data_IF_824767959456
#
_entry.id   IF_824767959456
#
_cell.length_a   1.000
_cell.length_b   1.000
_cell.length_c   1.000
_cell.angle_alpha   90.00
_cell.angle_beta   90.00
_cell.angle_gamma   90.00
#
_symmetry.space_group_name_H-M   'P 1'
#
loop_
_entity.id
_entity.type
_entity.pdbx_description
1 polymer ?
#
# COMPACT_ATOMS: atom_id res chain seq x y z
N UNK A 1 -6.74 -15.11 -32.93
CA UNK A 1 -8.03 -14.86 -32.89
C UNK A 1 -8.15 -15.40 -31.05
N UNK A 2 -7.91 -16.29 -30.88
CA UNK A 2 -8.22 -17.28 -29.46
C UNK A 2 -7.26 -16.45 -28.09
N UNK A 3 -6.43 -15.95 -28.39
CA UNK A 3 -5.01 -15.23 -27.85
C UNK A 3 -5.73 -13.74 -27.02
N UNK A 4 -6.47 -13.09 -28.12
CA UNK A 4 -7.05 -11.64 -27.63
C UNK A 4 -8.36 -11.78 -26.91
N UNK A 5 -9.17 -12.83 -27.17
CA UNK A 5 -10.39 -12.89 -26.52
C UNK A 5 -10.55 -13.60 -25.14
N UNK A 6 -8.63 -14.33 -25.13
CA UNK A 6 -8.57 -14.92 -23.49
C UNK A 6 -8.06 -14.01 -22.61
N UNK A 7 -7.46 -13.07 -23.75
CA UNK A 7 -6.46 -12.02 -22.32
C UNK A 7 -7.60 -10.54 -22.33
N UNK A 8 -8.65 -10.42 -22.88
CA UNK A 8 -9.55 -9.82 -22.79
C UNK A 8 -10.73 -10.35 -21.58
N UNK A 9 -10.92 -11.65 -21.61
CA UNK A 9 -11.20 -12.12 -20.60
C UNK A 9 -10.85 -12.18 -19.11
N UNK A 10 -9.72 -12.28 -19.20
CA UNK A 10 -8.81 -12.17 -18.02
C UNK A 10 -8.66 -10.88 -17.51
N UNK A 11 -8.42 -9.79 -18.28
CA UNK A 11 -8.30 -8.28 -17.77
C UNK A 11 -10.03 -7.93 -17.22
N UNK A 12 -11.10 -8.70 -17.85
CA UNK A 12 -12.84 -8.22 -17.02
C UNK A 12 -12.79 -9.12 -15.70
N UNK A 13 -12.60 -10.30 -15.96
CA UNK A 13 -12.04 -10.78 -14.40
C UNK A 13 -10.97 -9.93 -13.59
N UNK A 14 -10.14 -9.99 -14.10
CA UNK A 14 -9.35 -8.83 -12.94
C UNK A 14 -9.81 -7.54 -12.51
N UNK A 15 -10.37 -6.97 -13.54
CA UNK A 15 -11.34 -5.43 -13.21
C UNK A 15 -12.32 -5.84 -12.20
N UNK A 16 -13.17 -6.98 -12.48
CA UNK A 16 -14.09 -7.20 -11.10
C UNK A 16 -13.81 -7.82 -9.66
N UNK A 17 -12.86 -8.48 -9.70
CA UNK A 17 -11.73 -8.96 -8.63
C UNK A 17 -11.20 -7.45 -7.57
N UNK A 18 -10.62 -6.54 -8.52
CA UNK A 18 -10.25 -5.49 -7.96
C UNK A 18 -11.26 -4.49 -7.72
N UNK A 19 -12.46 -4.90 -8.23
CA UNK A 19 -13.41 -3.98 -7.40
C UNK A 19 -14.43 -4.27 -6.50
N UNK A 20 -14.64 -5.59 -6.35
CA UNK A 20 -14.81 -6.24 -5.18
C UNK A 20 -13.97 -5.96 -4.03
N UNK A 21 -12.52 -6.12 -4.19
CA UNK A 21 -11.48 -6.08 -3.22
C UNK A 21 -11.61 -4.68 -2.39
N UNK A 22 -11.86 -3.38 -3.54
CA UNK A 22 -11.62 -1.67 -3.15
C UNK A 22 -13.29 -1.81 -2.42
N UNK A 23 -14.57 -2.04 -2.95
CA UNK A 23 -15.56 -1.98 -2.05
C UNK A 23 -15.34 -2.58 -0.53
N UNK A 24 -14.53 -3.99 -0.29
CA UNK A 24 -14.49 -4.64 0.82
C UNK A 24 -13.28 -3.68 1.76
N UNK A 25 -12.57 -3.49 0.95
CA UNK A 25 -11.66 -2.41 0.94
C UNK A 25 -12.45 -0.94 2.25
N UNK A 26 -13.21 -0.38 1.21
CA UNK A 26 -14.18 0.67 1.80
C UNK A 26 -14.98 0.26 3.11
N UNK A 27 -15.95 -0.70 3.27
CA UNK A 27 -16.80 -0.84 4.33
C UNK A 27 -15.84 -1.25 5.29
N UNK A 28 -14.36 -1.85 5.14
CA UNK A 28 -13.62 -1.83 6.28
C UNK A 28 -13.17 -1.14 7.24
N UNK A 29 -12.71 0.29 6.03
CA UNK A 29 -12.07 0.96 6.68
C UNK A 29 -12.96 2.39 7.45
N UNK A 30 -14.30 2.21 6.48
CA UNK A 30 -15.50 3.21 7.56
C UNK A 30 -15.76 2.39 9.05
N UNK A 31 -15.95 1.01 9.10
CA UNK A 31 -16.07 0.34 10.13
C UNK A 31 -14.94 0.79 10.84
N UNK A 32 -13.45 1.06 10.64
CA UNK A 32 -12.67 1.01 11.43
C UNK A 32 -12.31 2.62 12.41
N UNK A 33 -13.01 3.60 10.66
CA UNK A 33 -13.27 4.58 11.01
C UNK A 33 -13.78 5.13 12.44
N UNK A 34 -15.31 4.28 12.20
CA UNK A 34 -16.04 4.62 13.34
C UNK A 34 -15.98 4.13 14.49
N UNK A 35 -15.26 2.99 14.87
CA UNK A 35 -14.84 2.00 15.70
C UNK A 35 -13.89 3.46 16.28
N UNK A 36 -12.89 4.05 15.70
CA UNK A 36 -11.63 5.04 16.25
C UNK A 36 -12.61 6.18 16.86
N UNK A 37 -13.74 6.59 16.32
CA UNK A 37 -14.39 7.97 16.17
C UNK A 37 -15.38 7.58 17.74
N UNK A 38 -15.84 6.38 17.98
CA UNK A 38 -16.32 5.84 19.11
C UNK A 38 -15.32 5.33 20.06
N UNK A 39 -14.45 4.90 20.50
CA UNK A 39 -13.54 4.37 21.48
C UNK A 39 -12.19 5.29 21.51
N UNK A 40 -11.87 5.92 20.57
CA UNK A 40 -10.67 6.44 21.06
C UNK A 40 -10.87 8.57 21.06
N UNK A 41 -11.94 9.10 20.89
CA UNK A 41 -12.10 9.87 20.80
C UNK A 41 -12.58 10.71 22.01
N UNK A 42 -12.01 11.59 22.71
CA UNK A 42 -12.07 12.14 24.16
C UNK A 42 -11.34 11.42 24.78
N UNK A 43 -10.88 10.26 24.91
CA UNK A 43 -9.09 9.59 25.43
C UNK A 43 -8.01 10.39 25.61
N UNK A 44 -7.87 10.85 26.46
CA UNK A 44 -6.38 11.58 26.92
C UNK A 44 -5.12 10.64 26.96
N UNK A 45 -5.35 9.33 26.52
CA UNK A 45 -4.09 8.64 26.24
C UNK A 45 -3.65 8.57 25.29
N UNK A 46 -2.37 9.33 24.88
CA UNK A 46 -1.03 9.34 23.96
C UNK A 46 -1.25 7.93 23.58
N UNK A 47 -1.51 7.09 22.22
CA UNK A 47 -1.84 6.06 21.83
C UNK A 47 -0.49 5.93 21.23
N UNK A 48 1.12 5.31 21.23
CA UNK A 48 2.38 5.92 21.61
C UNK A 48 3.16 4.34 20.99
N UNK A 49 3.96 4.40 19.84
CA UNK A 49 4.88 3.66 19.36
C UNK A 49 4.29 2.17 19.71
N UNK A 50 5.07 0.88 20.26
CA UNK A 50 4.82 -0.47 20.25
C UNK A 50 3.68 -0.83 21.26
N UNK A 51 3.57 0.30 22.10
CA UNK A 51 2.01 0.02 22.80
C UNK A 51 0.57 0.04 21.97
N UNK A 52 0.56 0.60 20.65
CA UNK A 52 -0.58 1.08 20.28
C UNK A 52 -1.58 -0.42 19.70
N UNK A 53 -0.91 -1.52 19.08
CA UNK A 53 -1.45 -2.98 19.02
C UNK A 53 -2.31 -3.35 20.56
N UNK A 54 -1.64 -3.47 21.47
CA UNK A 54 -1.94 -3.82 22.58
C UNK A 54 -3.51 -2.62 23.64
N UNK A 55 -3.14 -1.41 23.37
CA UNK A 55 -4.50 -0.65 23.34
C UNK A 55 -5.39 -0.38 22.66
N UNK A 56 -5.05 -0.58 21.24
CA UNK A 56 -6.84 -1.27 20.51
C UNK A 56 -7.14 -2.61 21.02
N UNK A 57 -6.16 -3.87 21.05
CA UNK A 57 -6.94 -5.17 21.39
C UNK A 57 -7.57 -5.49 22.96
N UNK A 58 -6.94 -3.77 23.79
CA UNK A 58 -7.62 -3.41 25.38
C UNK A 58 -9.34 -2.89 24.98
N UNK A 59 -9.76 -2.31 24.38
CA UNK A 59 -10.73 -1.62 23.57
C UNK A 59 -11.74 -2.97 23.21
N UNK A 60 -11.46 -3.98 22.64
CA UNK A 60 -12.33 -5.19 22.60
C UNK A 60 -11.96 -6.07 23.38
N UNK A 61 -10.96 -6.27 24.58
CA UNK A 61 -11.28 -6.91 25.87
C UNK A 61 -12.32 -6.45 26.75
N UNK A 62 -12.09 -5.06 26.73
CA UNK A 62 -12.54 -4.74 27.64
C UNK A 62 -14.61 -4.44 27.94
N UNK A 63 -14.82 -4.56 26.04
CA UNK A 63 -16.27 -4.47 25.79
C UNK A 63 -16.54 -5.96 25.36
N UNK A 64 -15.76 -6.60 25.02
CA UNK A 64 -16.31 -8.23 24.30
C UNK A 64 -16.23 -9.20 25.46
N UNK A 65 -14.56 -8.91 25.86
CA UNK A 65 -14.15 -10.01 26.88
C UNK A 65 -12.52 -10.68 26.53
N UNK A 66 -11.85 -11.24 27.32
CA UNK A 66 -10.68 -11.88 27.04
C UNK A 66 -10.10 -12.48 25.95
N UNK A 67 -10.90 -13.50 25.48
CA UNK A 67 -11.16 -14.12 24.02
C UNK A 67 -10.33 -13.82 22.89
N UNK A 68 -11.06 -12.62 22.55
CA UNK A 68 -10.75 -11.12 21.96
C UNK A 68 -9.45 -10.89 21.69
N UNK A 69 -8.19 -10.99 22.66
CA UNK A 69 -7.43 -10.44 22.59
C UNK A 69 -6.62 -11.19 21.46
N UNK A 70 -6.74 -13.00 21.33
CA UNK A 70 -5.85 -13.24 20.66
C UNK A 70 -6.77 -13.45 19.90
N UNK A 71 -7.71 -13.22 19.10
CA UNK A 71 -8.66 -13.14 17.71
C UNK A 71 -7.95 -11.64 17.09
N UNK A 72 -7.88 -10.64 17.85
CA UNK A 72 -7.37 -9.61 17.51
C UNK A 72 -5.67 -9.77 17.03
N UNK A 73 -5.08 -10.21 18.11
CA UNK A 73 -3.63 -10.38 17.81
C UNK A 73 -3.56 -11.19 16.45
N UNK A 74 -3.85 -12.68 16.37
CA UNK A 74 -3.90 -13.29 14.98
C UNK A 74 -4.11 -12.86 13.94
N UNK A 75 -5.41 -11.73 14.06
CA UNK A 75 -6.01 -11.21 13.02
C UNK A 75 -5.17 -9.56 12.09
N UNK A 76 -4.70 -9.04 13.57
CA UNK A 76 -2.83 -8.05 13.05
C UNK A 76 -2.05 -8.73 12.87
N UNK A 77 -1.76 -9.49 13.51
CA UNK A 77 -0.33 -10.63 12.98
C UNK A 77 -0.76 -10.57 11.11
N UNK A 78 -1.65 -11.49 10.62
CA UNK A 78 -2.17 -11.63 9.25
C UNK A 78 -1.94 -10.83 8.85
N UNK A 79 -2.97 -9.29 8.63
CA UNK A 79 -2.62 -8.12 8.25
C UNK A 79 -1.47 -7.79 8.19
N UNK A 80 -0.46 -7.27 8.91
CA UNK A 80 0.57 -6.63 8.68
C UNK A 80 1.40 -7.41 7.89
N UNK A 81 1.22 -9.20 8.34
CA UNK A 81 2.14 -10.34 7.80
C UNK A 81 1.80 -9.94 5.95
N UNK A 82 -0.02 -9.80 5.67
CA UNK A 82 -0.03 -10.01 4.34
C UNK A 82 0.57 -8.72 3.42
N UNK A 83 0.88 -7.71 4.30
CA UNK A 83 1.51 -6.35 3.74
C UNK A 83 3.29 -6.09 3.22
N UNK A 84 3.79 -7.01 4.54
CA UNK A 84 5.13 -7.32 3.88
C UNK A 84 5.29 -7.98 2.82
N UNK A 85 4.43 -9.07 2.95
CA UNK A 85 4.25 -10.52 1.96
C UNK A 85 4.23 -9.88 0.53
N UNK A 86 3.45 -9.04 -0.11
CA UNK A 86 2.53 -8.52 -0.67
C UNK A 86 4.21 -7.56 -1.67
N UNK A 87 4.85 -6.90 -0.99
CA UNK A 87 5.55 -6.11 -1.07
C UNK A 87 6.75 -6.44 -1.10
N UNK A 88 7.44 -7.74 -0.38
CA UNK A 88 8.72 -8.19 -0.89
C UNK A 88 8.17 -9.56 -2.08
N UNK A 89 7.35 -10.41 -2.68
CA UNK A 89 6.66 -10.34 -3.73
C UNK A 89 6.67 -10.42 -4.80
N UNK A 90 5.56 -8.89 -4.54
CA UNK A 90 5.44 -7.96 -5.38
C UNK A 90 6.80 -7.26 -6.49
N UNK A 91 7.47 -6.37 -5.21
CA UNK A 91 8.77 -5.49 -5.34
C UNK A 91 9.35 -6.76 -6.39
N UNK A 92 9.64 -7.69 -6.01
CA UNK A 92 10.67 -8.60 -6.31
C UNK A 92 10.94 -9.21 -7.76
N UNK A 93 9.13 -8.97 -8.21
CA UNK A 93 8.65 -10.05 -9.24
C UNK A 93 9.27 -8.74 -10.43
N UNK A 94 8.37 -7.40 -10.05
CA UNK A 94 8.47 -6.33 -10.76
C UNK A 94 10.24 -5.78 -11.26
N UNK A 95 11.00 -5.69 -10.39
CA UNK A 95 12.17 -5.77 -10.60
C UNK A 95 12.84 -6.61 -11.20
N UNK A 96 12.87 -7.98 -11.38
CA UNK A 96 13.15 -9.24 -12.13
C UNK A 96 12.92 -8.97 -13.61
N UNK A 97 11.43 -8.36 -14.07
CA UNK A 97 10.75 -7.93 -15.00
C UNK A 97 11.43 -7.16 -15.74
N UNK A 98 11.73 -5.82 -15.26
CA UNK A 98 11.97 -4.70 -15.69
C UNK A 98 13.65 -4.74 -15.86
N UNK A 99 14.12 -5.26 -14.85
CA UNK A 99 15.73 -5.65 -15.08
C UNK A 99 15.81 -6.61 -16.78
N UNK A 100 15.09 -7.59 -16.47
CA UNK A 100 15.13 -8.43 -18.09
C UNK A 100 14.59 -7.66 -19.21
N UNK A 101 13.74 -6.44 -19.14
CA UNK A 101 13.08 -5.67 -20.26
C UNK A 101 14.17 -4.69 -20.91
N UNK A 102 15.46 -4.02 -19.96
CA UNK A 102 15.98 -3.17 -20.28
C UNK A 102 17.21 -3.87 -20.58
N UNK A 103 17.99 -5.59 -20.09
CA UNK A 103 19.23 -5.75 -19.92
C UNK A 103 18.51 -7.35 -20.70
N UNK A 104 18.18 -7.37 -22.20
CA UNK A 104 17.18 -8.54 -22.87
C UNK A 104 18.73 -10.05 -22.79
N UNK A 105 19.54 -9.30 -22.57
CA UNK A 105 20.97 -10.69 -22.45
C UNK A 105 20.61 -11.42 -21.14
N UNK A 106 19.73 -10.46 -19.91
CA UNK A 106 19.79 -11.65 -18.64
C UNK A 106 18.85 -12.16 -18.70
N UNK A 107 17.29 -12.58 -19.87
CA UNK A 107 16.60 -12.52 -19.94
C UNK A 107 15.40 -14.04 -19.29
N UNK A 108 16.47 -14.53 -18.90
CA UNK A 108 15.75 -15.79 -18.40
C UNK A 108 16.84 -16.49 -17.19
N UNK A 109 18.14 -16.71 -17.50
CA UNK A 109 18.93 -17.65 -17.00
C UNK A 109 18.44 -16.90 -15.01
N UNK A 110 18.98 -15.52 -14.86
CA UNK A 110 18.86 -14.79 -13.94
C UNK A 110 17.47 -14.35 -13.72
N UNK A 111 16.24 -14.17 -13.90
CA UNK A 111 15.47 -13.95 -13.50
C UNK A 111 15.12 -14.56 -11.97
N UNK A 112 15.07 -15.90 -11.95
CA UNK A 112 14.85 -16.00 -10.62
C UNK A 112 15.92 -15.74 -9.49
N UNK A 113 17.39 -15.43 -10.10
CA UNK A 113 18.46 -14.87 -9.23
C UNK A 113 17.97 -13.60 -9.00
N UNK A 114 17.76 -13.03 -9.59
CA UNK A 114 17.36 -11.56 -9.47
C UNK A 114 16.46 -11.13 -8.52
N UNK A 115 15.01 -11.91 -8.65
CA UNK A 115 13.98 -12.18 -7.38
C UNK A 115 14.66 -12.46 -6.34
N UNK A 116 15.00 -13.65 -6.04
CA UNK A 116 16.08 -14.16 -4.77
C UNK A 116 16.73 -12.82 -4.26
N UNK A 117 17.90 -12.64 -5.17
CA UNK A 117 18.45 -11.48 -4.48
C UNK A 117 18.09 -9.61 -4.22
N UNK A 118 16.94 -9.49 -4.38
CA UNK A 118 16.10 -8.51 -3.86
C UNK A 118 15.27 -9.02 -3.33
N UNK A 119 14.63 -10.05 -2.84
CA UNK A 119 14.20 -10.81 -1.92
C UNK A 119 14.88 -10.96 -0.07
N UNK A 120 16.31 -11.05 -0.47
CA UNK A 120 17.35 -10.89 0.36
C UNK A 120 18.15 -9.68 0.43
N UNK A 121 18.30 -8.91 -0.42
CA UNK A 121 18.22 -7.67 -0.13
C UNK A 121 17.17 -6.61 0.83
N UNK A 122 15.55 -6.88 0.62
CA UNK A 122 14.92 -6.07 1.14
C UNK A 122 14.48 -6.96 2.41
N UNK A 123 14.94 -8.02 2.83
CA UNK A 123 14.84 -8.64 4.25
C UNK A 123 16.35 -8.26 4.83
N UNK A 124 17.16 -8.23 4.01
CA UNK A 124 18.83 -7.82 5.13
C UNK A 124 18.38 -6.22 5.42
N UNK A 125 17.83 -5.14 4.81
CA UNK A 125 17.34 -4.19 4.37
C UNK A 125 16.82 -3.48 5.54
N UNK A 126 15.93 -4.01 5.93
CA UNK A 126 14.25 -4.36 6.85
C UNK A 126 15.14 -4.63 8.24
N UNK A 127 15.61 -5.42 8.38
CA UNK A 127 16.83 -6.00 9.53
C UNK A 127 17.80 -4.83 9.65
N UNK A 128 18.49 -4.05 8.91
CA UNK A 128 19.18 -3.17 9.02
C UNK A 128 18.49 -1.80 9.71
N UNK A 129 17.26 -1.68 9.09
CA UNK A 129 16.15 -0.64 9.81
C UNK A 129 15.84 -1.02 10.93
N UNK A 130 15.82 -2.22 11.12
CA UNK A 130 15.40 -2.69 12.71
C UNK A 130 16.20 -2.55 13.48
N UNK A 131 17.26 -2.28 13.17
CA UNK A 131 18.88 -2.45 14.17
C UNK A 131 18.60 -1.07 14.46
N UNK A 132 18.74 -0.02 13.30
CA UNK A 132 19.14 1.46 13.37
C UNK A 132 18.18 2.01 14.45
N UNK A 133 16.97 1.15 14.47
CA UNK A 133 15.26 1.83 14.83
C UNK A 133 15.68 1.81 16.19
N UNK A 134 16.68 0.92 17.08
CA UNK A 134 16.50 0.21 18.45
C UNK A 134 15.99 1.29 19.12
N UNK A 135 15.18 1.62 20.10
CA UNK A 135 15.35 2.70 21.33
C UNK A 135 14.79 4.10 20.19
N UNK A 136 14.54 3.84 19.31
CA UNK A 136 13.70 5.55 18.93
C UNK A 136 11.98 4.91 18.87
N UNK A 137 11.35 6.05 18.60
CA UNK A 137 9.63 6.02 18.36
C UNK A 137 9.57 5.33 16.72
N UNK A 138 9.18 4.74 16.82
CA UNK A 138 9.10 3.61 15.47
C UNK A 138 7.63 4.30 14.64
N UNK A 139 7.14 5.02 15.39
CA UNK A 139 5.46 5.52 15.09
C UNK A 139 6.29 6.65 13.66
N UNK A 140 7.26 7.42 14.95
CA UNK A 140 7.54 8.92 14.27
C UNK A 140 8.18 8.31 12.75
N UNK A 141 9.24 7.16 12.95
CA UNK A 141 9.85 6.76 12.05
C UNK A 141 8.96 6.77 10.29
N UNK A 142 7.86 5.76 10.64
CA UNK A 142 6.60 5.45 10.12
C UNK A 142 5.86 6.72 9.10
N UNK A 143 5.67 7.49 9.99
CA UNK A 143 5.04 8.91 9.94
C UNK A 143 5.99 9.67 8.77
N UNK A 144 7.27 9.63 9.08
CA UNK A 144 8.48 10.12 8.01
C UNK A 144 8.43 9.08 7.10
N UNK A 145 8.27 8.05 6.76
CA UNK A 145 8.84 7.19 5.43
C UNK A 145 6.69 7.52 4.51
N UNK A 146 6.15 7.55 5.82
CA UNK A 146 4.58 7.95 5.00
C UNK A 146 4.67 9.07 3.89
N UNK A 147 5.29 10.19 4.63
CA UNK A 147 5.39 11.73 4.29
C UNK A 147 6.05 11.85 2.71
N UNK A 148 7.41 10.69 2.65
CA UNK A 148 8.38 10.42 1.85
C UNK A 148 7.22 9.80 0.52
N UNK A 149 6.52 8.99 0.64
CA UNK A 149 5.76 8.15 0.19
C UNK A 149 4.49 8.86 -0.54
N UNK A 150 4.29 9.64 0.21
CA UNK A 150 3.39 10.60 -0.33
C UNK A 150 3.64 12.02 -1.35
N UNK A 151 5.05 12.05 -1.16
CA UNK A 151 5.58 13.64 -2.33
C UNK A 151 5.93 12.30 -3.54
N UNK A 152 6.12 11.29 -3.63
CA UNK A 152 6.81 10.28 -4.37
C UNK A 152 5.22 9.94 -5.54
N UNK A 153 4.27 9.82 -4.54
CA UNK A 153 2.76 9.47 -5.26
C UNK A 153 1.82 10.03 -6.35
N UNK A 154 1.90 11.43 -6.37
CA UNK A 154 1.89 12.19 -7.30
C UNK A 154 2.81 12.11 -8.90
N UNK A 155 3.51 11.89 -8.90
CA UNK A 155 4.60 11.09 -10.25
C UNK A 155 4.47 9.83 -10.42
N UNK A 156 4.27 9.00 -9.28
CA UNK A 156 4.01 7.65 -9.70
C UNK A 156 1.77 7.48 -10.76
N UNK A 157 1.71 8.27 -9.99
CA UNK A 157 0.29 8.19 -10.37
C UNK A 157 -0.32 8.82 -12.27
N UNK A 158 0.84 10.05 -12.19
CA UNK A 158 0.99 10.88 -13.68
C UNK A 158 1.20 9.63 -14.73
N UNK A 159 2.61 8.92 -13.78
CA UNK A 159 3.37 8.09 -14.99
C UNK A 159 2.08 6.94 -15.72
N UNK A 160 1.44 6.46 -14.32
CA UNK A 160 0.57 5.29 -14.54
C UNK A 160 -0.68 5.94 -15.58
N UNK A 161 -1.06 6.75 -15.40
CA UNK A 161 -1.97 7.32 -16.12
C UNK A 161 -1.58 7.57 -17.71
N UNK A 162 -0.33 7.91 -17.66
CA UNK A 162 0.37 8.66 -18.74
C UNK A 162 0.20 7.36 -19.32
N UNK A 163 0.83 5.96 -19.08
CA UNK A 163 1.27 4.48 -19.42
C UNK A 163 0.36 3.81 -20.03
N UNK A 164 -1.02 3.95 -19.44
CA UNK A 164 -2.19 3.02 -19.35
C UNK A 164 -3.32 3.78 -20.56
N UNK A 165 -3.39 5.32 -20.66
CA UNK A 165 -3.64 6.08 -21.88
C UNK A 165 -3.05 6.25 -22.77
N UNK A 166 -1.32 6.52 -23.16
CA UNK A 166 -0.87 7.00 -24.17
C UNK A 166 -0.02 5.40 -24.75
N UNK A 167 0.13 4.49 -24.19
CA UNK A 167 1.11 3.23 -24.10
C UNK A 167 0.55 2.47 -24.78
N UNK A 168 -0.82 1.83 -24.51
CA UNK A 168 -1.34 0.53 -24.73
C UNK A 168 -2.13 1.05 -26.49
N UNK A 169 -1.55 0.21 -26.93
CA UNK A 169 -2.04 0.54 -28.45
C UNK A 169 -3.34 0.04 -28.44
N UNK A 170 -4.25 -0.80 -27.92
CA UNK A 170 -5.25 -1.81 -28.07
C UNK A 170 -6.26 -0.80 -26.70
N UNK A 171 -7.28 -0.26 -27.90
CA UNK A 171 -7.97 0.84 -27.25
C UNK A 171 -9.36 0.02 -26.30
N UNK A 172 -9.31 -1.32 -26.45
CA UNK A 172 -10.42 -1.88 -25.86
C UNK A 172 -9.93 -2.37 -24.07
N UNK A 173 -8.72 -2.15 -23.57
CA UNK A 173 -7.66 -2.41 -22.76
C UNK A 173 -7.75 -0.60 -22.03
N UNK A 174 -7.76 0.29 -22.63
CA UNK A 174 -7.73 1.72 -22.15
C UNK A 174 -8.68 1.78 -21.22
N UNK A 175 -8.55 3.04 -20.17
CA UNK A 175 -9.87 3.05 -19.49
C UNK A 175 -11.05 4.04 -20.28
N UNK A 176 -12.09 3.93 -19.85
CA UNK A 176 -13.09 4.67 -20.59
C UNK A 176 -13.19 6.19 -19.65
N UNK A 177 -14.13 7.10 -20.19
CA UNK A 177 -13.97 8.18 -19.58
C UNK A 177 -14.47 8.77 -17.93
N UNK A 178 -15.21 7.78 -17.55
CA UNK A 178 -15.17 8.19 -16.35
C UNK A 178 -14.31 7.41 -15.54
N UNK A 179 -13.57 6.63 -15.52
CA UNK A 179 -12.19 6.17 -15.24
C UNK A 179 -10.87 6.98 -15.10
N UNK A 180 -10.76 7.85 -16.47
CA UNK A 180 -9.70 8.90 -16.09
C UNK A 180 -10.23 9.68 -15.48
N UNK A 181 -11.71 10.60 -15.50
CA UNK A 181 -11.45 11.58 -14.76
C UNK A 181 -11.70 11.35 -13.16
N UNK A 182 -11.90 9.99 -12.78
CA UNK A 182 -11.74 9.99 -11.54
C UNK A 182 -10.21 10.24 -11.20
N UNK A 183 -9.42 8.83 -12.19
CA UNK A 183 -8.00 8.98 -11.86
C UNK A 183 -7.31 10.58 -12.22
N UNK A 184 -7.50 11.50 -12.95
CA UNK A 184 -7.33 12.81 -13.12
C UNK A 184 -7.48 13.21 -11.52
N UNK A 185 -9.16 13.34 -10.49
CA UNK A 185 -9.29 13.59 -9.78
C UNK A 185 -8.43 13.38 -8.42
N UNK A 186 -8.37 11.95 -8.34
CA UNK A 186 -7.52 11.11 -7.31
C UNK A 186 -6.19 11.75 -7.48
N UNK A 187 -5.35 11.97 -8.46
CA UNK A 187 -4.34 12.49 -8.64
C UNK A 187 -4.69 13.72 -8.50
N UNK A 188 -5.06 14.54 -8.97
CA UNK A 188 -5.79 16.31 -8.14
C UNK A 188 -5.32 16.04 -6.42
N UNK A 189 -6.23 15.26 -6.31
CA UNK A 189 -6.42 15.11 -4.27
C UNK A 189 -5.31 14.99 -3.78
N UNK A 190 -4.50 13.98 -4.37
CA UNK A 190 -3.22 13.28 -3.78
C UNK A 190 -2.22 14.51 -4.10
N UNK A 191 -2.32 15.65 -5.19
CA UNK A 191 -0.82 16.57 -5.24
C UNK A 191 -1.30 17.30 -4.21
N UNK A 192 -2.58 17.79 -3.83
CA UNK A 192 -3.32 19.02 -2.74
C UNK A 192 -2.74 18.45 -1.84
N UNK A 193 -3.09 17.24 -1.35
CA UNK A 193 -2.75 16.70 -0.23
C UNK A 193 -0.78 16.34 0.13
N UNK A 194 -0.20 16.04 -0.84
CA UNK A 194 1.20 16.83 -0.15
C UNK A 194 1.48 17.80 -0.06
N UNK A 195 0.99 18.74 -0.64
CA UNK A 195 1.04 20.14 -0.88
C UNK A 195 0.82 20.68 0.65
N UNK A 196 0.00 20.06 1.27
CA UNK A 196 -0.95 20.83 2.48
C UNK A 196 0.39 19.77 3.45
N UNK A 197 0.48 18.58 2.97
CA UNK A 197 1.40 18.18 4.21
C UNK A 197 2.89 18.78 4.20
N UNK A 198 3.52 18.96 3.59
CA UNK A 198 4.65 19.67 3.31
C UNK A 198 5.10 20.90 3.70
N UNK A 199 3.33 22.00 3.51
CA UNK A 199 3.63 22.90 4.33
C UNK A 199 3.27 23.28 6.02
N UNK A 200 2.64 22.15 5.89
CA UNK A 200 2.11 21.80 8.10
C UNK A 200 3.15 21.22 8.38
N UNK A 201 4.21 20.56 7.68
CA UNK A 201 5.22 20.29 8.41
C UNK A 201 6.62 21.34 8.24
N UNK A 202 6.28 22.33 7.37
CA UNK A 202 7.54 23.32 7.28
C UNK A 202 6.97 24.61 8.38
N UNK A 203 6.22 24.46 8.96
CA UNK A 203 4.84 25.75 9.73
C UNK A 203 4.45 26.66 8.70
N UNK A 204 4.57 26.90 7.25
CA UNK A 204 3.97 27.30 6.55
C UNK A 204 2.32 27.75 6.42
N UNK A 205 1.39 26.93 6.85
CA UNK A 205 0.17 26.72 7.58
C UNK A 205 0.00 26.83 8.95
N UNK A 206 -0.51 28.12 9.37
CA UNK A 206 -0.65 27.83 11.02
C UNK A 206 -2.45 27.89 10.94
#
# INVERSE_FOLDING_TARGET
METSARRWEIFRLSLTDMRVGYILSFVVATVFLLLAGIYLHGTSDKIDGAEFARSLAKIYTDNIGYWMYFVFMVAAFTAMYSTAYAVIDGFSRAFAETASTIFPKIRARWRMKLYWIFVLFTAAFAFLILVALKGRNPVAFVLDVALLSLCIAPLYYGLNYYCVTRLIKDERFRPGTSARLVAIAGIVVVFLATLICVASKFKILK
#
